data_IF_676455435068
#
_entry.id   IF_676455435068
#
_cell.length_a   1.000
_cell.length_b   1.000
_cell.length_c   1.000
_cell.angle_alpha   90.00
_cell.angle_beta   90.00
_cell.angle_gamma   90.00
#
_symmetry.space_group_name_H-M   'P 1'
#
loop_
_entity.id
_entity.type
_entity.pdbx_description
1 polymer ?
#
# COMPACT_ATOMS: atom_id res chain seq x y z
N UNK A 1 23.11 -26.54 51.22
CA UNK A 1 21.65 -26.91 51.06
C UNK A 1 20.51 -25.98 50.49
N UNK A 2 20.15 -25.33 49.68
CA UNK A 2 19.15 -25.11 48.94
C UNK A 2 19.40 -23.40 49.40
N UNK A 3 19.37 -22.44 49.03
CA UNK A 3 18.91 -21.12 48.74
C UNK A 3 17.61 -20.56 48.26
N UNK A 4 16.27 -20.07 48.94
CA UNK A 4 15.26 -19.60 47.76
C UNK A 4 15.15 -17.82 47.55
N UNK A 5 15.45 -17.27 47.06
CA UNK A 5 15.19 -16.17 46.48
C UNK A 5 13.93 -16.24 45.79
N UNK A 6 12.52 -16.10 45.80
CA UNK A 6 11.74 -15.79 45.10
C UNK A 6 10.61 -14.85 45.43
N UNK A 7 10.95 -13.62 44.86
CA UNK A 7 10.46 -12.49 44.46
C UNK A 7 10.94 -11.35 43.78
N UNK A 8 11.86 -10.82 43.27
CA UNK A 8 12.30 -9.43 42.42
C UNK A 8 11.93 -10.07 40.73
N UNK A 9 11.11 -11.49 40.81
CA UNK A 9 11.10 -10.95 38.98
C UNK A 9 10.34 -10.15 38.48
N UNK A 10 9.08 -9.46 39.45
CA UNK A 10 7.84 -9.27 39.22
C UNK A 10 7.94 -7.20 38.35
N UNK A 11 9.10 -6.95 38.89
CA UNK A 11 9.41 -5.33 38.90
C UNK A 11 9.95 -4.93 37.26
N UNK A 12 10.85 -6.25 36.49
CA UNK A 12 11.37 -5.80 35.36
C UNK A 12 10.00 -5.67 34.05
N UNK A 13 8.99 -6.44 34.63
CA UNK A 13 8.03 -6.50 33.69
C UNK A 13 7.52 -5.26 33.11
N UNK A 14 6.90 -4.45 34.37
CA UNK A 14 6.05 -3.38 34.05
C UNK A 14 6.52 -2.29 33.39
N UNK A 15 7.63 -2.50 33.09
CA UNK A 15 8.98 -1.09 32.67
C UNK A 15 9.04 -1.36 31.06
N UNK A 16 8.81 -2.07 30.42
CA UNK A 16 8.96 -2.67 28.75
C UNK A 16 7.70 -2.34 28.09
N UNK A 17 6.94 -2.32 28.65
CA UNK A 17 5.18 -2.14 27.92
C UNK A 17 5.12 -0.83 27.32
N UNK A 18 5.57 0.60 27.95
CA UNK A 18 5.08 1.98 27.77
C UNK A 18 5.52 2.32 26.57
N UNK A 19 6.35 2.03 25.68
CA UNK A 19 6.86 3.02 24.34
C UNK A 19 6.86 2.13 23.00
N UNK A 20 5.55 1.29 23.05
CA UNK A 20 5.76 0.47 21.75
C UNK A 20 4.54 0.26 20.94
N UNK A 21 3.26 0.34 21.42
CA UNK A 21 2.06 0.83 21.24
C UNK A 21 1.51 1.74 20.01
N UNK A 22 2.74 2.97 20.30
CA UNK A 22 2.05 4.13 18.72
C UNK A 22 2.85 3.82 17.51
N UNK A 23 3.89 3.50 17.70
CA UNK A 23 4.67 2.84 16.50
C UNK A 23 4.06 1.68 15.74
N UNK A 24 3.11 1.07 16.17
CA UNK A 24 3.37 -0.04 15.41
C UNK A 24 1.51 -0.37 14.71
N UNK A 25 0.70 0.73 15.51
CA UNK A 25 -0.59 0.72 15.20
C UNK A 25 -0.64 1.84 13.70
N UNK A 26 0.29 2.90 13.83
CA UNK A 26 0.32 3.87 12.70
C UNK A 26 0.87 3.36 11.16
N UNK A 27 1.82 2.12 12.02
CA UNK A 27 2.34 1.39 10.36
C UNK A 27 1.71 0.52 10.17
N UNK A 28 1.15 0.00 10.44
CA UNK A 28 0.11 -1.67 10.32
C UNK A 28 -1.56 -0.75 9.50
N UNK A 29 -1.54 0.09 10.01
CA UNK A 29 -3.10 0.93 9.52
C UNK A 29 -2.73 1.50 8.26
N UNK A 30 -1.76 2.17 8.10
CA UNK A 30 -0.89 2.69 6.52
C UNK A 30 -0.38 1.93 5.92
N UNK A 31 0.05 0.32 6.27
CA UNK A 31 0.62 -0.54 5.43
C UNK A 31 0.68 -0.79 3.77
N UNK A 32 -0.81 -1.07 3.50
CA UNK A 32 -1.45 -0.91 2.14
C UNK A 32 -1.41 0.08 1.49
N UNK A 33 -1.56 1.19 2.14
CA UNK A 33 -1.02 2.41 1.34
C UNK A 33 0.39 3.05 1.38
N UNK A 34 1.12 3.21 1.61
CA UNK A 34 2.37 3.06 2.00
C UNK A 34 3.28 2.00 0.70
N UNK A 35 2.52 1.00 1.12
CA UNK A 35 2.59 -0.69 0.02
C UNK A 35 2.47 -0.37 -1.51
N UNK A 36 1.21 0.64 -2.12
CA UNK A 36 0.78 1.35 -2.87
C UNK A 36 1.86 2.09 -3.75
N UNK A 37 1.77 3.10 -2.45
CA UNK A 37 2.96 4.10 -2.59
C UNK A 37 3.93 4.03 -3.14
N UNK A 38 5.04 3.18 -2.37
CA UNK A 38 5.90 2.37 -2.83
C UNK A 38 6.32 1.60 -4.48
N UNK A 39 5.06 0.89 -4.66
CA UNK A 39 4.63 -0.12 -5.71
C UNK A 39 4.87 1.40 -6.65
N UNK A 40 3.85 2.42 -6.64
CA UNK A 40 3.90 3.11 -7.47
C UNK A 40 4.77 3.96 -7.81
N UNK A 41 5.65 5.08 -6.91
CA UNK A 41 6.97 5.15 -6.96
C UNK A 41 7.82 4.40 -7.59
N UNK A 42 8.22 2.91 -7.59
CA UNK A 42 8.62 2.24 -8.20
C UNK A 42 8.43 1.57 -10.03
N UNK A 43 7.29 2.08 -9.96
CA UNK A 43 6.89 1.58 -11.40
C UNK A 43 6.81 3.34 -12.01
N UNK A 44 6.72 4.93 -11.09
CA UNK A 44 7.02 6.10 -11.75
C UNK A 44 8.62 6.26 -12.17
N UNK A 45 9.62 5.50 -11.52
CA UNK A 45 10.84 5.79 -11.72
C UNK A 45 11.36 4.74 -12.61
N UNK A 46 10.85 3.71 -13.27
CA UNK A 46 10.43 2.76 -14.47
C UNK A 46 9.93 3.55 -16.18
N UNK A 47 9.21 4.52 -15.60
CA UNK A 47 8.07 5.16 -16.64
C UNK A 47 8.63 6.43 -17.13
N UNK A 48 9.47 6.93 -16.32
CA UNK A 48 10.81 8.42 -16.19
C UNK A 48 11.24 7.85 -17.49
N UNK A 49 11.95 6.35 -17.69
CA UNK A 49 12.66 6.10 -18.41
C UNK A 49 11.11 5.72 -19.89
N UNK A 50 10.20 5.16 -19.90
CA UNK A 50 9.13 5.01 -21.12
C UNK A 50 7.95 6.11 -20.57
N UNK A 51 8.14 7.17 -21.60
CA UNK A 51 6.32 7.87 -21.38
C UNK A 51 5.70 6.95 -22.01
N UNK A 52 4.92 5.72 -21.90
CA UNK A 52 4.15 5.24 -22.92
C UNK A 52 2.72 4.89 -22.41
N UNK A 53 1.55 5.12 -23.49
CA UNK A 53 0.21 5.44 -23.51
C UNK A 53 0.06 4.21 -22.06
N UNK A 54 0.70 3.48 -21.85
CA UNK A 54 0.53 2.25 -20.70
C UNK A 54 0.71 2.65 -19.37
N UNK A 55 1.73 3.78 -18.99
CA UNK A 55 2.39 4.46 -18.10
C UNK A 55 1.05 5.09 -17.63
N UNK A 56 0.81 5.95 -18.42
CA UNK A 56 -0.28 7.02 -18.09
C UNK A 56 -1.48 5.65 -17.69
N UNK A 57 -2.36 5.11 -17.99
CA UNK A 57 -3.13 4.13 -17.55
C UNK A 57 -3.18 3.34 -16.20
N UNK A 58 -1.48 3.31 -15.94
CA UNK A 58 -1.42 3.00 -14.84
C UNK A 58 -1.16 3.47 -13.68
N UNK A 59 -0.86 5.01 -14.17
CA UNK A 59 -0.76 6.20 -13.08
C UNK A 59 -2.71 6.36 -13.17
N UNK A 60 -3.51 6.43 -13.72
CA UNK A 60 -4.71 6.96 -13.57
C UNK A 60 -5.75 5.89 -12.66
N UNK A 61 -5.23 4.24 -12.81
CA UNK A 61 -5.33 3.13 -12.00
C UNK A 61 -5.33 3.67 -10.51
N UNK A 62 -3.77 4.05 -10.29
CA UNK A 62 -3.19 4.08 -9.07
C UNK A 62 -4.08 5.56 -8.02
N UNK A 63 -4.28 6.60 -8.89
CA UNK A 63 -5.11 7.16 -8.21
C UNK A 63 -6.38 7.09 -7.97
N UNK A 64 -6.98 5.86 -9.08
CA UNK A 64 -8.52 5.46 -8.44
C UNK A 64 -8.43 5.01 -7.42
N UNK A 65 -7.66 3.85 -7.28
CA UNK A 65 -7.43 3.17 -6.05
C UNK A 65 -7.46 3.84 -4.79
N UNK A 66 -6.32 5.42 -4.76
CA UNK A 66 -6.20 6.13 -3.85
C UNK A 66 -7.57 7.04 -3.53
N UNK A 67 -8.01 7.16 -4.37
CA UNK A 67 -9.29 7.98 -4.09
C UNK A 67 -10.57 6.90 -3.22
N UNK A 68 -10.91 5.97 -3.54
CA UNK A 68 -11.90 4.97 -3.09
C UNK A 68 -10.91 4.28 -1.63
N UNK A 69 -9.65 4.40 -1.50
CA UNK A 69 -9.17 4.03 -0.09
C UNK A 69 -9.29 5.39 0.46
N UNK A 70 -9.56 7.05 0.37
CA UNK A 70 -9.92 8.14 0.85
C UNK A 70 -11.63 7.93 1.03
N UNK A 71 -12.48 7.51 0.86
CA UNK A 71 -13.82 7.11 1.02
C UNK A 71 -14.33 8.41 -0.41
N UNK A 72 -13.41 9.09 -1.03
CA UNK A 72 -13.81 9.92 -1.92
C UNK A 72 -14.64 9.30 -3.13
N UNK A 73 -14.73 8.12 -3.76
CA UNK A 73 -15.29 7.30 -4.22
C UNK A 73 -16.08 6.13 -3.77
N UNK A 74 -17.19 6.01 -4.08
CA UNK A 74 -17.72 4.63 -3.58
C UNK A 74 -17.10 3.75 -4.28
N UNK A 75 -17.56 2.08 -3.94
CA UNK A 75 -17.64 0.62 -4.75
C UNK A 75 -18.20 0.79 -6.67
N UNK A 76 -19.19 1.44 -6.06
CA UNK A 76 -19.81 1.35 -7.71
C UNK A 76 -19.24 1.82 -8.69
N UNK A 77 -18.78 3.64 -8.27
CA UNK A 77 -17.97 4.58 -9.41
C UNK A 77 -16.51 3.62 -9.50
N UNK A 78 -16.07 3.04 -8.16
CA UNK A 78 -14.41 2.76 -8.23
C UNK A 78 -14.69 1.52 -9.41
N UNK A 79 -15.22 0.69 -9.06
CA UNK A 79 -15.79 -0.26 -10.36
C UNK A 79 -15.63 -0.76 -11.36
N UNK A 80 -16.67 0.90 -11.76
CA UNK A 80 -16.94 1.32 -13.34
C UNK A 80 -15.83 1.78 -14.08
N UNK A 81 -15.22 2.77 -13.33
CA UNK A 81 -14.06 3.54 -13.53
C UNK A 81 -12.55 2.31 -13.55
N UNK A 82 -12.32 1.61 -12.74
CA UNK A 82 -11.52 0.34 -13.11
C UNK A 82 -11.52 -0.54 -13.70
N UNK A 83 -12.63 -0.68 -14.06
CA UNK A 83 -12.96 -1.78 -15.53
C UNK A 83 -12.63 -0.85 -17.02
N UNK A 84 -13.57 0.22 -17.44
CA UNK A 84 -13.14 1.60 -18.33
C UNK A 84 -10.94 1.52 -18.64
N UNK A 85 -10.61 1.58 -17.38
CA UNK A 85 -8.81 1.58 -17.44
C UNK A 85 -8.63 0.48 -17.41
N UNK A 86 -8.72 -0.72 -17.34
CA UNK A 86 -8.51 -1.72 -17.78
C UNK A 86 -8.65 -2.42 -19.41
N UNK A 87 -9.76 -1.93 -19.66
CA UNK A 87 -10.43 -2.15 -21.10
C UNK A 87 -9.11 -1.42 -21.63
N UNK A 88 -8.99 -0.12 -21.31
CA UNK A 88 -7.88 0.35 -22.19
C UNK A 88 -6.85 0.19 -22.26
N UNK A 89 -6.11 -0.35 -21.19
CA UNK A 89 -4.72 -0.40 -20.83
C UNK A 89 -4.69 -2.05 -21.60
N UNK A 90 -5.78 -3.18 -22.18
CA UNK A 90 -5.72 -3.75 -22.77
C UNK A 90 -5.23 -3.98 -24.53
N UNK A 91 -6.53 -2.83 -24.90
CA UNK A 91 -6.21 -1.91 -25.39
C UNK A 91 -4.92 -1.63 -26.35
N UNK A 92 -4.35 -1.25 -25.40
CA UNK A 92 -2.75 -0.73 -25.81
C UNK A 92 -1.68 -1.53 -26.04
N UNK A 93 -2.27 -2.38 -25.08
CA UNK A 93 -1.38 -4.12 -25.42
C UNK A 93 -1.50 -4.73 -26.58
N UNK A 94 -3.16 -4.91 -27.02
CA UNK A 94 -3.19 -5.73 -28.45
C UNK A 94 -2.13 -4.70 -29.14
N UNK A 95 -2.53 -3.41 -29.28
CA UNK A 95 -1.98 -2.85 -30.69
C UNK A 95 -0.69 -2.79 -30.53
N UNK A 96 -0.10 -2.47 -29.23
CA UNK A 96 1.40 -2.72 -29.03
C UNK A 96 2.17 -4.13 -29.94
N UNK A 97 1.15 -5.57 -29.84
CA UNK A 97 1.63 -6.89 -29.78
C UNK A 97 1.45 -6.86 -31.24
N UNK A 98 0.06 -6.26 -32.18
CA UNK A 98 0.36 -6.07 -33.60
C UNK A 98 1.04 -5.51 -34.43
N UNK A 99 2.04 -4.70 -34.42
CA UNK A 99 3.02 -3.77 -34.66
C UNK A 99 4.25 -4.38 -34.76
#
# INVERSE_FOLDING_TARGET
>A
MSVPYRHTTLLIFRLIHKEADIFILDDILFAPINGLIFVAKKINDVVEKETSDEGTVKERLMALQLRFELDEIDEEEYDREEDNLLRKLEQIRIDKQNR
#
